data_IF_157943020192
#
_entry.id   IF_157943020192
#
_cell.length_a   1.000
_cell.length_b   1.000
_cell.length_c   1.000
_cell.angle_alpha   90.00
_cell.angle_beta   90.00
_cell.angle_gamma   90.00
#
_symmetry.space_group_name_H-M   'P 1'
#
loop_
_entity.id
_entity.type
_entity.pdbx_description
1 polymer ?
#
# COMPACT_ATOMS: atom_id res chain seq x y z
N UNK A 1 63.53 29.01 -19.57
CA UNK A 1 62.61 28.58 -18.20
C UNK A 1 61.11 28.05 -18.72
N UNK A 2 60.73 26.95 -18.26
CA UNK A 2 59.05 26.49 -18.65
C UNK A 2 58.59 27.08 -17.86
N UNK A 3 57.23 27.76 -17.97
CA UNK A 3 56.17 28.34 -17.36
C UNK A 3 55.41 26.90 -16.58
N UNK A 4 55.41 26.91 -15.23
CA UNK A 4 54.82 26.09 -14.66
C UNK A 4 53.60 26.08 -15.40
N UNK A 5 53.35 24.18 -15.34
CA UNK A 5 52.43 23.59 -16.21
C UNK A 5 51.02 23.98 -14.82
N UNK A 6 50.14 24.28 -15.39
CA UNK A 6 48.80 24.82 -14.94
C UNK A 6 48.41 23.38 -14.45
N UNK A 7 48.26 23.11 -13.48
CA UNK A 7 47.51 22.17 -12.54
C UNK A 7 46.10 22.14 -13.17
N UNK A 8 45.80 21.37 -14.40
CA UNK A 8 44.64 21.22 -14.37
C UNK A 8 43.43 20.83 -13.00
N UNK A 9 43.15 21.33 -12.21
CA UNK A 9 42.35 21.06 -11.36
C UNK A 9 41.41 20.50 -12.25
N UNK A 10 41.38 19.09 -12.34
CA UNK A 10 40.13 18.49 -12.86
C UNK A 10 39.11 19.00 -11.82
N UNK A 11 38.38 19.81 -12.68
CA UNK A 11 36.97 20.05 -11.95
C UNK A 11 35.99 18.89 -12.50
N UNK A 12 36.04 18.91 -10.60
CA UNK A 12 34.57 17.06 -10.53
C UNK A 12 33.87 17.95 -11.18
N UNK A 13 33.73 17.58 -12.16
CA UNK A 13 32.28 18.05 -12.93
C UNK A 13 31.19 17.34 -12.10
N UNK A 14 30.55 18.17 -11.05
CA UNK A 14 29.28 17.56 -10.00
C UNK A 14 28.49 17.66 -11.58
N UNK A 15 28.57 16.49 -12.11
CA UNK A 15 27.74 15.64 -12.94
C UNK A 15 26.29 16.59 -12.58
N UNK A 16 26.08 17.90 -13.97
CA UNK A 16 24.66 18.41 -13.78
C UNK A 16 23.51 16.61 -13.42
N UNK A 17 23.54 16.54 -12.67
CA UNK A 17 22.53 15.08 -12.38
C UNK A 17 21.52 15.97 -12.36
N UNK A 18 20.81 16.60 -14.12
CA UNK A 18 19.71 17.18 -13.75
C UNK A 18 18.73 16.59 -12.78
N UNK A 19 18.03 17.83 -11.83
CA UNK A 19 16.72 16.94 -10.98
C UNK A 19 16.16 15.93 -11.87
N UNK A 20 16.44 14.67 -11.04
CA UNK A 20 15.40 14.17 -11.94
C UNK A 20 13.70 14.15 -11.76
N UNK A 21 13.35 14.68 -12.91
CA UNK A 21 11.88 15.15 -12.37
C UNK A 21 11.25 14.10 -12.07
N UNK A 22 10.38 14.49 -10.55
CA UNK A 22 9.31 13.77 -10.40
C UNK A 22 8.43 13.29 -11.27
N UNK A 23 8.15 11.84 -11.03
CA UNK A 23 7.42 11.16 -12.09
C UNK A 23 5.80 11.97 -11.81
N UNK A 24 5.27 12.51 -13.16
CA UNK A 24 4.36 13.09 -13.26
C UNK A 24 2.98 12.12 -13.62
N UNK A 25 3.11 10.75 -13.76
CA UNK A 25 2.15 10.12 -14.26
C UNK A 25 1.01 9.68 -13.10
N UNK A 26 -0.40 10.25 -12.96
CA UNK A 26 -1.39 9.85 -12.04
C UNK A 26 -0.96 8.49 -11.28
N UNK A 27 -1.24 8.63 -9.69
CA UNK A 27 -1.31 7.85 -8.46
C UNK A 27 -1.99 6.37 -9.65
N UNK A 28 -1.48 5.18 -9.48
CA UNK A 28 -2.87 4.04 -10.36
C UNK A 28 -3.25 3.32 -9.12
N UNK A 29 -4.31 3.52 -9.04
CA UNK A 29 -5.54 3.33 -7.78
C UNK A 29 -6.31 1.68 -8.76
N UNK A 30 -5.79 0.43 -7.82
CA UNK A 30 -6.93 -0.82 -8.14
C UNK A 30 -8.37 -0.84 -7.39
N UNK A 31 -9.35 -0.90 -8.19
CA UNK A 31 -10.92 -0.63 -6.98
C UNK A 31 -11.14 -2.25 -7.08
N UNK A 32 -11.22 -2.53 -6.13
CA UNK A 32 -11.47 -4.31 -5.40
C UNK A 32 -12.84 -4.02 -5.07
N UNK A 33 -13.87 -4.34 -6.12
CA UNK A 33 -15.30 -4.76 -5.87
C UNK A 33 -15.44 -5.31 -4.63
N UNK A 34 -16.93 -5.26 -4.14
CA UNK A 34 -16.96 -6.41 -2.46
C UNK A 34 -18.23 -6.64 -2.78
N UNK A 35 -18.94 -6.12 -3.75
CA UNK A 35 -19.87 -7.04 -3.93
C UNK A 35 -20.27 -8.54 -4.33
N UNK A 36 -19.31 -9.13 -4.04
CA UNK A 36 -19.29 -10.70 -4.37
C UNK A 36 -19.24 -11.10 -2.29
N UNK A 37 -19.15 -10.41 -1.44
CA UNK A 37 -19.01 -10.60 -0.12
C UNK A 37 -20.09 -9.49 0.53
N UNK A 38 -21.36 -8.97 -0.58
CA UNK A 38 -22.35 -8.33 -0.30
C UNK A 38 -21.68 -7.21 0.63
N UNK A 39 -20.98 -6.04 0.00
CA UNK A 39 -20.55 -4.45 0.16
C UNK A 39 -20.59 -4.08 -1.32
N UNK A 40 -21.05 -2.94 -1.35
CA UNK A 40 -21.37 -2.19 -1.91
C UNK A 40 -20.59 -1.08 -2.50
N UNK A 41 -19.20 -0.94 -1.54
CA UNK A 41 -18.12 -0.52 -1.39
C UNK A 41 -17.49 -1.13 -2.32
N UNK A 42 -16.43 -0.38 -2.63
CA UNK A 42 -14.95 -0.82 -3.32
C UNK A 42 -13.54 -0.70 -2.24
N UNK A 43 -12.90 -1.73 -2.56
CA UNK A 43 -11.90 -0.60 -1.11
C UNK A 43 -10.41 -0.68 -2.55
N UNK A 44 -9.69 0.45 -2.48
CA UNK A 44 -8.65 0.90 -3.49
C UNK A 44 -7.44 0.09 -2.63
N UNK A 45 -6.52 -0.17 -3.69
CA UNK A 45 -5.28 -0.39 -3.60
C UNK A 45 -4.14 0.15 -4.25
N UNK A 46 -3.01 0.56 -3.47
CA UNK A 46 -2.60 1.19 -4.35
C UNK A 46 -0.71 1.39 -3.93
N UNK A 47 0.58 1.36 -4.92
CA UNK A 47 1.88 1.51 -4.48
C UNK A 47 1.78 2.67 -3.63
N UNK A 48 3.01 2.75 -2.38
CA UNK A 48 3.36 3.85 -1.42
C UNK A 48 3.73 5.35 -2.35
N UNK A 49 2.63 5.96 -2.43
CA UNK A 49 2.40 7.44 -2.61
C UNK A 49 3.71 8.09 -1.97
N UNK A 50 4.05 9.28 -3.23
CA UNK A 50 5.36 9.80 -2.63
C UNK A 50 6.69 9.15 -2.74
N UNK A 51 6.59 7.82 -3.37
CA UNK A 51 7.60 7.12 -3.34
C UNK A 51 9.15 7.42 -4.14
N UNK A 52 10.35 7.22 -3.16
CA UNK A 52 11.42 7.85 -3.46
C UNK A 52 12.66 6.87 -3.80
N UNK A 53 12.34 5.88 -4.29
CA UNK A 53 13.51 4.71 -4.28
C UNK A 53 13.73 3.94 -5.27
N UNK A 54 15.27 3.69 -5.58
CA UNK A 54 15.93 3.64 -7.12
C UNK A 54 15.22 3.92 -8.43
N UNK A 55 14.60 3.82 -9.07
CA UNK A 55 13.92 4.10 -10.32
C UNK A 55 12.90 5.23 -9.95
N UNK A 56 12.15 4.64 -8.87
CA UNK A 56 10.73 5.28 -8.37
C UNK A 56 10.95 6.80 -7.77
N UNK A 57 10.35 7.80 -8.70
CA UNK A 57 10.41 9.65 -8.41
C UNK A 57 9.23 9.54 -8.26
N UNK A 58 8.14 9.75 -7.09
CA UNK A 58 6.70 10.24 -7.39
C UNK A 58 7.08 11.47 -6.08
N UNK A 59 6.05 12.68 -6.51
CA UNK A 59 5.65 13.83 -5.68
C UNK A 59 4.66 13.05 -4.78
N UNK A 60 4.83 13.38 -3.47
CA UNK A 60 4.47 13.25 -2.59
C UNK A 60 2.95 14.26 -2.71
N UNK A 61 3.10 15.08 -2.24
CA UNK A 61 2.20 16.50 -2.58
C UNK A 61 0.82 15.99 -3.87
N UNK A 62 1.52 15.69 -5.26
CA UNK A 62 0.80 15.53 -6.10
C UNK A 62 0.23 14.32 -6.05
N UNK A 63 0.39 13.40 -5.30
CA UNK A 63 0.02 11.64 -5.05
C UNK A 63 -1.25 11.58 -3.97
N UNK A 64 -1.09 13.05 -2.80
CA UNK A 64 -1.89 13.00 -1.40
C UNK A 64 -3.36 13.70 -2.41
N UNK A 65 -3.02 15.11 -2.78
CA UNK A 65 -3.91 15.85 -3.48
C UNK A 65 -4.50 14.97 -4.51
N UNK A 66 -4.36 13.98 -5.14
CA UNK A 66 -4.84 12.79 -6.01
C UNK A 66 -6.05 11.99 -5.40
N UNK A 67 -5.07 11.70 -4.60
CA UNK A 67 -6.39 10.39 -3.90
C UNK A 67 -7.31 11.58 -2.77
N UNK A 68 -6.87 12.65 -2.50
CA UNK A 68 -7.98 13.28 -2.07
C UNK A 68 -8.60 14.02 -2.84
N UNK A 69 -8.94 14.38 -4.22
CA UNK A 69 -9.78 14.45 -5.18
C UNK A 69 -10.61 13.62 -5.61
N UNK A 70 -10.23 12.16 -5.57
CA UNK A 70 -10.73 10.77 -5.71
C UNK A 70 -11.99 10.57 -4.33
N UNK A 71 -11.94 11.39 -3.78
CA UNK A 71 -12.66 11.55 -2.20
C UNK A 71 -12.46 10.19 -1.65
N UNK A 72 -10.94 9.76 -0.95
CA UNK A 72 -10.23 9.06 -0.05
C UNK A 72 -10.99 9.91 1.15
N UNK A 73 -11.48 9.03 1.88
CA UNK A 73 -11.55 9.69 3.07
C UNK A 73 -10.70 8.67 4.38
N UNK A 74 -10.52 7.77 4.25
CA UNK A 74 -9.41 6.57 5.08
C UNK A 74 -8.74 5.68 4.38
N UNK A 75 -7.27 5.76 5.33
CA UNK A 75 -5.89 5.30 4.47
C UNK A 75 -5.55 4.57 5.27
N UNK A 76 -5.32 2.81 5.05
CA UNK A 76 -4.71 2.12 5.45
C UNK A 76 -3.24 1.82 5.25
N UNK A 77 -2.25 1.83 6.00
CA UNK A 77 -0.84 2.12 6.13
C UNK A 77 -0.07 1.10 6.53
N UNK A 78 0.05 0.01 5.84
CA UNK A 78 1.13 -1.10 6.08
C UNK A 78 2.81 -0.93 6.32
N UNK A 79 3.15 -0.30 5.84
CA UNK A 79 4.90 -0.02 5.68
C UNK A 79 5.23 0.46 7.46
N UNK A 80 5.80 0.05 7.97
CA UNK A 80 6.86 0.70 9.00
C UNK A 80 7.40 2.02 8.92
N UNK A 81 7.71 2.56 10.02
CA UNK A 81 8.14 3.81 10.29
C UNK A 81 9.63 4.10 9.44
N UNK A 82 10.36 3.01 9.71
CA UNK A 82 11.64 2.64 9.01
C UNK A 82 11.96 2.57 7.49
N UNK A 83 10.82 2.34 6.80
CA UNK A 83 9.99 2.03 5.33
C UNK A 83 9.26 3.16 5.04
N UNK A 84 9.21 4.14 5.48
CA UNK A 84 8.54 5.24 5.18
C UNK A 84 9.94 6.38 5.34
N UNK A 85 10.47 6.55 6.34
CA UNK A 85 12.20 7.25 5.95
C UNK A 85 13.22 6.53 4.83
N UNK A 86 12.79 5.09 4.63
CA UNK A 86 13.56 4.24 4.02
C UNK A 86 13.42 5.15 2.25
N UNK A 87 12.26 5.08 1.83
CA UNK A 87 11.52 5.79 0.85
C UNK A 87 10.98 6.79 0.48
N UNK A 88 11.75 7.96 1.69
CA UNK A 88 11.67 9.23 1.65
C UNK A 88 10.62 9.99 1.87
N UNK A 89 9.62 9.51 2.26
CA UNK A 89 8.07 9.75 2.79
C UNK A 89 7.84 9.59 4.52
N UNK A 90 8.85 10.08 5.31
CA UNK A 90 8.68 10.17 6.77
C UNK A 90 7.73 10.84 7.21
N UNK A 91 7.34 11.71 6.53
CA UNK A 91 5.80 12.74 7.27
C UNK A 91 4.62 12.27 6.52
N UNK A 92 4.41 11.27 5.41
CA UNK A 92 3.54 10.74 5.00
C UNK A 92 2.25 11.03 5.89
N UNK A 93 2.07 10.30 6.59
CA UNK A 93 0.80 10.04 7.91
C UNK A 93 0.57 11.61 8.50
N UNK A 94 1.26 12.60 8.96
CA UNK A 94 1.35 14.02 8.78
C UNK A 94 0.39 14.58 7.55
N UNK A 95 1.06 14.39 6.29
CA UNK A 95 0.56 14.83 5.23
C UNK A 95 -0.55 14.50 5.38
N UNK A 96 -1.34 13.80 5.67
CA UNK A 96 -2.85 12.89 5.21
C UNK A 96 -3.20 13.09 5.90
N UNK A 97 -2.77 13.71 7.64
CA UNK A 97 -3.43 13.98 8.52
C UNK A 97 -4.24 15.92 7.60
N UNK A 98 -2.99 16.63 7.37
CA UNK A 98 -3.09 17.69 7.04
C UNK A 98 -4.11 17.97 5.94
N UNK A 99 -4.65 17.10 5.04
CA UNK A 99 -5.50 16.95 4.02
C UNK A 99 -6.99 16.15 4.68
N UNK A 100 -6.94 15.92 5.71
CA UNK A 100 -8.07 15.33 6.77
C UNK A 100 -8.99 14.36 6.65
N UNK A 101 -7.45 13.47 5.62
CA UNK A 101 -7.90 11.60 5.89
C UNK A 101 -6.95 11.71 6.94
N UNK A 102 -8.33 9.99 7.06
CA UNK A 102 -8.09 9.85 8.29
C UNK A 102 -7.31 8.22 8.31
N UNK A 103 -5.91 8.07 8.98
CA UNK A 103 -5.24 7.53 8.90
C UNK A 103 -4.94 6.49 9.52
N UNK A 104 -5.00 4.99 9.26
CA UNK A 104 -4.92 3.62 10.36
C UNK A 104 -3.84 3.08 9.66
N UNK A 105 -2.12 3.13 10.83
CA UNK A 105 -1.30 3.11 10.76
C UNK A 105 -1.19 1.36 11.65
N UNK A 106 -1.25 0.39 10.77
CA UNK A 106 -0.93 -0.92 11.08
C UNK A 106 0.12 -1.12 10.44
N UNK A 107 1.74 -0.96 11.00
CA UNK A 107 2.69 -1.86 10.61
C UNK A 107 2.83 -3.21 10.42
N UNK A 108 2.80 -3.76 9.43
CA UNK A 108 3.75 -5.25 8.78
C UNK A 108 4.92 -5.21 8.33
N UNK A 109 5.64 -6.13 8.94
CA UNK A 109 7.01 -5.83 8.22
C UNK A 109 7.31 -6.43 7.06
N UNK A 110 7.90 -5.64 6.27
CA UNK A 110 8.29 -6.31 5.01
C UNK A 110 8.35 -8.11 4.30
N UNK A 111 7.41 -8.85 3.88
CA UNK A 111 7.41 -10.39 3.78
C UNK A 111 7.05 -10.99 4.82
N UNK A 112 6.50 -10.12 5.88
CA UNK A 112 5.57 -10.48 6.69
C UNK A 112 4.38 -10.39 6.94
N UNK A 113 3.32 -11.02 7.44
CA UNK A 113 2.06 -11.28 8.16
C UNK A 113 1.64 -10.40 9.33
N UNK A 114 -0.05 -10.09 9.46
CA UNK A 114 0.20 -9.67 10.60
C UNK A 114 -0.04 -10.55 11.54
N UNK A 115 -0.16 -10.57 12.77
CA UNK A 115 -0.69 -11.14 13.79
C UNK A 115 -1.90 -11.17 13.83
N UNK A 116 -2.86 -12.24 14.46
CA UNK A 116 -4.04 -12.42 14.68
C UNK A 116 -4.33 -11.52 15.07
N UNK A 117 -4.30 -10.95 16.74
CA UNK A 117 -4.76 -9.84 16.99
C UNK A 117 -4.89 -8.79 16.38
N UNK A 118 -3.26 -8.11 15.43
CA UNK A 118 -3.64 -7.04 14.87
C UNK A 118 -4.30 -7.05 13.15
N UNK A 119 -4.80 -8.84 12.48
CA UNK A 119 -5.69 -9.02 11.54
C UNK A 119 -7.24 -8.76 12.44
N UNK A 120 -7.30 -8.97 13.88
CA UNK A 120 -8.90 -8.84 13.68
C UNK A 120 -8.88 -7.46 14.11
N UNK A 121 -7.76 -6.49 14.48
CA UNK A 121 -8.26 -5.05 14.42
C UNK A 121 -8.25 -4.16 13.00
N UNK A 122 -7.35 -4.89 12.41
CA UNK A 122 -7.43 -4.20 10.89
C UNK A 122 -9.11 -4.51 10.22
N UNK A 123 -9.28 -5.91 10.33
CA UNK A 123 -10.86 -6.24 9.84
C UNK A 123 -11.93 -5.59 10.50
N UNK A 124 -11.89 -4.98 11.67
CA UNK A 124 -12.87 -4.53 12.06
C UNK A 124 -12.75 -3.04 11.71
N UNK A 125 -11.69 -2.36 11.63
CA UNK A 125 -11.72 -0.74 11.39
C UNK A 125 -12.35 -1.43 10.33
N UNK A 126 -11.51 -2.31 9.10
CA UNK A 126 -12.07 -1.88 7.56
C UNK A 126 -13.38 -1.33 7.79
N UNK A 127 -13.95 -2.96 7.94
CA UNK A 127 -15.76 -2.82 7.85
C UNK A 127 -16.28 -1.94 8.41
N UNK A 128 -15.89 -1.47 9.98
CA UNK A 128 -16.74 -0.16 10.15
C UNK A 128 -16.72 1.21 9.01
N UNK A 129 -15.48 0.91 8.70
CA UNK A 129 -15.11 2.26 7.36
C UNK A 129 -15.94 2.02 6.23
N UNK A 130 -15.88 0.24 5.80
CA UNK A 130 -16.54 -0.12 4.63
C UNK A 130 -18.28 -0.07 5.04
N UNK A 131 -19.03 -0.02 5.99
CA UNK A 131 -20.24 0.10 6.58
C UNK A 131 -20.84 1.27 6.85
N UNK A 132 -20.03 2.74 6.75
CA UNK A 132 -20.24 3.75 7.56
C UNK A 132 -20.34 4.39 5.78
N UNK A 133 -19.74 3.84 4.57
CA UNK A 133 -19.56 4.12 3.16
C UNK A 133 -18.93 5.01 3.25
N UNK A 134 -17.52 4.85 3.94
CA UNK A 134 -16.12 5.78 3.82
C UNK A 134 -15.14 4.59 2.29
N UNK A 135 -15.18 6.31 1.96
CA UNK A 135 -14.35 5.40 0.91
C UNK A 135 -12.85 5.59 0.84
N UNK A 136 -12.18 4.23 1.10
CA UNK A 136 -10.93 3.85 1.72
C UNK A 136 -10.25 2.99 0.91
N UNK A 137 -9.26 3.38 0.71
CA UNK A 137 -7.45 3.09 0.26
C UNK A 137 -6.46 2.01 1.51
N UNK A 138 -5.96 1.02 0.92
CA UNK A 138 -4.82 0.33 1.59
C UNK A 138 -3.92 0.55 0.65
N UNK A 139 -2.82 0.67 1.29
CA UNK A 139 -1.35 0.53 0.72
C UNK A 139 0.18 -0.25 1.50
N UNK A 140 0.82 -0.77 0.93
CA UNK A 140 2.26 -0.71 1.48
C UNK A 140 2.79 -0.25 0.45
N UNK A 141 4.39 -0.95 0.60
CA UNK A 141 5.72 -0.41 -0.56
C UNK A 141 4.94 -0.65 -2.18
N UNK A 142 4.80 -2.25 -2.63
CA UNK A 142 4.77 -1.91 -3.58
C UNK A 142 2.93 -2.33 -3.92
N UNK A 143 2.18 -2.25 -3.03
CA UNK A 143 0.61 -2.61 -3.00
C UNK A 143 0.75 -4.21 -3.61
N UNK A 144 1.23 -5.41 -3.52
CA UNK A 144 1.23 -6.24 -3.72
C UNK A 144 1.29 -7.13 -3.00
N UNK A 145 2.12 -7.31 -2.21
CA UNK A 145 1.90 -7.84 -0.74
C UNK A 145 1.09 -8.56 0.65
N UNK A 146 1.20 -6.93 1.27
CA UNK A 146 0.89 -7.08 2.27
C UNK A 146 -0.53 -6.71 2.29
N UNK A 147 -0.26 -5.73 1.06
CA UNK A 147 -1.79 -4.65 0.77
C UNK A 147 -2.93 -5.74 0.33
N UNK A 148 -2.14 -6.68 -0.59
CA UNK A 148 -3.27 -7.76 -1.66
C UNK A 148 -3.68 -8.95 -0.09
N UNK A 149 -2.84 -9.35 0.83
CA UNK A 149 -2.82 -10.33 1.65
C UNK A 149 -4.07 -9.35 2.57
N UNK A 150 -4.07 -8.48 3.25
CA UNK A 150 -5.41 -8.16 3.87
C UNK A 150 -5.99 -7.89 2.87
N UNK A 151 -6.28 -7.06 1.85
CA UNK A 151 -7.59 -7.66 0.96
C UNK A 151 -8.37 -8.85 0.79
N UNK A 152 -7.05 -9.92 0.69
CA UNK A 152 -7.44 -11.33 0.95
C UNK A 152 -8.47 -11.59 1.87
N UNK A 153 -7.68 -11.39 3.07
CA UNK A 153 -8.17 -11.28 4.18
C UNK A 153 -9.48 -10.65 4.86
N UNK A 154 -9.92 -9.75 4.27
CA UNK A 154 -11.56 -9.17 4.11
C UNK A 154 -12.64 -10.03 3.70
N UNK A 155 -11.85 -10.17 2.33
CA UNK A 155 -12.82 -11.08 1.72
C UNK A 155 -12.91 -12.48 1.92
N UNK A 156 -12.81 -12.84 2.75
CA UNK A 156 -12.39 -14.19 3.85
C UNK A 156 -13.31 -14.07 5.08
N UNK A 157 -13.02 -12.69 5.71
CA UNK A 157 -13.86 -12.00 6.82
C UNK A 157 -15.46 -11.29 6.79
N UNK A 158 -15.72 -10.91 5.44
CA UNK A 158 -16.95 -10.73 5.23
C UNK A 158 -17.60 -11.72 4.58
N UNK A 159 -17.18 -12.79 4.08
CA UNK A 159 -17.99 -13.78 3.03
C UNK A 159 -17.76 -15.14 4.05
N UNK A 160 -18.64 -15.79 3.44
CA UNK A 160 -19.16 -17.47 4.44
C UNK A 160 -18.70 -18.85 3.09
N UNK A 161 -18.53 -17.87 1.87
CA UNK A 161 -18.58 -18.94 0.81
C UNK A 161 -17.65 -18.62 0.10
N UNK A 162 -16.43 -17.36 0.44
CA UNK A 162 -15.41 -18.00 -0.56
C UNK A 162 -14.31 -18.27 0.39
N UNK A 163 -13.37 -19.14 -0.43
CA UNK A 163 -11.99 -20.04 -0.39
C UNK A 163 -10.85 -18.95 0.10
N UNK A 164 -10.13 -19.12 0.56
CA UNK A 164 -8.44 -18.42 0.74
C UNK A 164 -7.99 -18.63 -0.87
N UNK A 165 -8.23 -19.94 -1.73
CA UNK A 165 -8.10 -19.61 -2.81
C UNK A 165 -8.38 -19.07 -4.06
N UNK A 166 -9.79 -18.80 -3.51
CA UNK A 166 -10.67 -17.60 -4.56
C UNK A 166 -10.44 -16.22 -3.96
N UNK A 167 -9.71 -15.88 -2.68
CA UNK A 167 -9.72 -14.52 -2.61
C UNK A 167 -8.38 -14.19 -3.44
N UNK A 168 -7.48 -15.03 -3.41
CA UNK A 168 -6.14 -14.78 -3.71
C UNK A 168 -6.29 -14.69 -5.15
N UNK A 169 -7.36 -15.55 -6.01
CA UNK A 169 -7.51 -15.19 -7.56
C UNK A 169 -7.48 -13.86 -7.50
N UNK A 170 -8.77 -13.30 -7.06
CA UNK A 170 -9.75 -12.41 -7.05
C UNK A 170 -8.14 -11.19 -6.98
N UNK A 171 -7.41 -10.92 -5.96
CA UNK A 171 -6.75 -9.98 -5.84
C UNK A 171 -5.48 -9.71 -7.20
N UNK A 172 -4.80 -11.77 -7.18
CA UNK A 172 -4.00 -11.75 -8.73
C UNK A 172 -4.95 -10.67 -10.35
N UNK A 173 -6.17 -11.33 -10.11
CA UNK A 173 -6.69 -10.85 -11.38
C UNK A 173 -6.92 -9.07 -11.41
N UNK A 174 -7.34 -8.87 -10.13
CA UNK A 174 -7.24 -7.17 -9.82
C UNK A 174 -5.80 -6.44 -10.29
N UNK A 175 -4.56 -7.20 -9.80
CA UNK A 175 -3.03 -6.43 -9.30
C UNK A 175 -1.98 -7.23 -10.14
N UNK A 176 -2.55 -8.63 -11.08
CA UNK A 176 -1.65 -8.96 -11.75
C UNK A 176 -1.04 -10.12 -10.92
N UNK A 177 -0.53 -11.21 -11.53
CA UNK A 177 0.08 -12.25 -11.07
C UNK A 177 1.30 -12.31 -10.10
N UNK A 178 1.89 -10.74 -9.85
CA UNK A 178 2.82 -10.60 -9.01
C UNK A 178 2.13 -10.30 -7.05
N UNK A 179 0.92 -10.29 -7.59
CA UNK A 179 0.04 -10.19 -6.16
C UNK A 179 0.11 -11.51 -5.58
N UNK A 180 0.93 -11.38 -4.03
CA UNK A 180 1.29 -12.81 -3.24
C UNK A 180 1.80 -13.36 -3.78
N UNK A 181 3.29 -13.31 -4.20
CA UNK A 181 3.97 -13.85 -4.79
C UNK A 181 4.58 -14.84 -4.11
N UNK A 182 4.41 -14.95 -2.72
CA UNK A 182 4.92 -15.55 -2.40
C UNK A 182 3.72 -16.31 -1.24
N UNK A 183 2.94 -17.08 -1.93
CA UNK A 183 1.58 -17.82 -1.53
C UNK A 183 2.97 -19.14 -1.06
N UNK A 184 3.84 -19.11 -0.09
CA UNK A 184 4.12 -20.61 0.66
C UNK A 184 2.70 -20.79 1.40
N UNK A 185 2.97 -22.05 1.78
CA UNK A 185 2.21 -22.67 2.87
C UNK A 185 1.94 -21.73 4.09
N UNK A 186 2.58 -21.43 4.60
CA UNK A 186 2.36 -20.35 5.38
C UNK A 186 0.83 -18.96 5.57
N UNK A 187 1.22 -18.56 3.87
CA UNK A 187 -0.43 -17.42 3.68
C UNK A 187 -1.25 -18.14 3.97
N UNK A 188 -1.40 -19.25 3.08
CA UNK A 188 -2.85 -19.97 3.05
C UNK A 188 -3.03 -20.73 4.33
N UNK A 189 -2.29 -21.03 5.21
CA UNK A 189 -2.70 -21.40 6.97
C UNK A 189 -3.15 -19.95 7.20
N UNK A 190 -2.43 -18.53 7.17
CA UNK A 190 -3.02 -17.74 7.93
C UNK A 190 -3.77 -17.20 6.84
N UNK A 191 -4.47 -17.46 6.09
CA UNK A 191 -6.08 -17.35 5.33
C UNK A 191 -6.91 -18.21 5.75
N UNK A 192 -6.44 -19.50 6.09
CA UNK A 192 -7.45 -20.59 6.87
C UNK A 192 -7.86 -20.13 8.23
N UNK A 193 -6.47 -19.75 8.73
CA UNK A 193 -7.13 -19.02 10.16
C UNK A 193 -7.98 -17.55 10.06
N UNK A 194 -7.86 -16.57 9.26
CA UNK A 194 -8.42 -15.64 8.98
C UNK A 194 -9.84 -16.09 8.98
N UNK A 195 -10.41 -17.07 8.07
CA UNK A 195 -11.94 -17.76 7.80
C UNK A 195 -11.99 -18.68 9.31
N UNK A 196 -11.74 -19.05 10.14
CA UNK A 196 -12.23 -19.54 11.31
C UNK A 196 -12.86 -17.92 12.28
N UNK A 197 -11.94 -17.36 11.80
CA UNK A 197 -12.30 -15.97 12.26
C UNK A 197 -13.86 -15.23 12.08
N UNK A 198 -14.03 -15.83 10.89
CA UNK A 198 -15.30 -15.16 10.29
C UNK A 198 -16.49 -15.52 11.51
N UNK A 199 -17.48 -14.39 11.85
CA UNK A 199 -18.37 -14.10 12.55
C UNK A 199 -19.97 -14.71 11.83
N UNK A 200 -19.75 -14.92 10.53
CA UNK A 200 -20.93 -15.67 10.07
C UNK A 200 -21.03 -16.90 9.76
N UNK A 201 -19.85 -17.49 10.17
CA UNK A 201 -19.63 -19.14 10.46
C UNK A 201 -19.80 -20.00 11.52
N UNK A 202 -19.55 -18.97 12.96
CA UNK A 202 -20.37 -19.53 13.68
C UNK A 202 -21.79 -19.01 14.50
#
# INVERSE_FOLDING_TARGET
MKPPSSLQTSEFDSSDEEPIEDEQTPIQISWLPLSRVNCSQFLGLCALPGCKFKNVRRNIQKDTEELKSYGIQDIFVFCTRGELSKYRVPNLLDLYHQYGIITHHHPIPDGGTPNIASCCEIMEELTICLKNNRKTLIHCYGGLGRSCLVAACLLLYLSDTVSPEQAIDSLRDLRGSGAIQTIKDLTVQFLHLVLRMNPLIW
#
